data_IF_408247660355
#
_entry.id   IF_408247660355
#
_cell.length_a   1.000
_cell.length_b   1.000
_cell.length_c   1.000
_cell.angle_alpha   90.00
_cell.angle_beta   90.00
_cell.angle_gamma   90.00
#
_symmetry.space_group_name_H-M   'P 1'
#
loop_
_entity.id
_entity.type
_entity.pdbx_description
1 polymer ?
#
# COMPACT_ATOMS: atom_id res chain seq x y z
N UNK A 1 9.81 28.82 13.57
CA UNK A 1 8.90 28.17 12.23
C UNK A 1 9.32 27.56 11.14
N UNK A 2 10.40 28.42 10.45
CA UNK A 2 10.81 27.95 9.04
C UNK A 2 12.08 26.58 9.79
N UNK A 3 12.66 27.13 10.84
CA UNK A 3 14.16 26.31 11.14
C UNK A 3 13.61 24.94 11.89
N UNK A 4 12.17 25.03 12.43
CA UNK A 4 11.45 23.67 12.58
C UNK A 4 11.01 23.04 11.61
N UNK A 5 10.60 23.82 10.75
CA UNK A 5 9.79 22.55 9.55
C UNK A 5 11.28 21.94 8.83
N UNK A 6 12.23 22.51 8.83
CA UNK A 6 13.40 22.01 8.18
C UNK A 6 14.27 20.80 9.42
N UNK A 7 13.76 21.16 10.51
CA UNK A 7 14.14 19.58 11.11
C UNK A 7 13.18 18.61 11.25
N UNK A 8 11.95 19.18 10.37
CA UNK A 8 11.18 17.62 10.49
C UNK A 8 11.12 17.10 8.91
N UNK A 9 11.58 17.97 7.95
CA UNK A 9 11.21 17.80 6.51
C UNK A 9 12.40 16.76 6.42
N UNK A 10 13.62 17.55 6.52
CA UNK A 10 15.49 16.55 6.88
C UNK A 10 15.37 15.84 7.91
N UNK A 11 14.87 15.65 9.07
CA UNK A 11 15.05 14.85 9.69
C UNK A 11 15.67 13.28 9.00
N UNK A 12 16.33 12.59 10.01
CA UNK A 12 16.57 10.77 9.66
C UNK A 12 15.53 10.68 9.29
N UNK A 13 14.46 9.67 9.72
CA UNK A 13 13.50 9.81 9.56
C UNK A 13 12.55 9.76 8.23
N UNK A 14 12.33 11.02 8.45
CA UNK A 14 11.63 11.82 6.98
C UNK A 14 12.36 11.58 5.96
N UNK A 15 13.73 11.41 5.94
CA UNK A 15 14.99 11.05 4.35
C UNK A 15 14.94 9.96 4.02
N UNK A 16 14.70 8.72 5.17
CA UNK A 16 14.62 7.46 4.43
C UNK A 16 13.45 6.96 4.36
N UNK A 17 12.09 7.70 5.19
CA UNK A 17 11.21 7.34 4.05
C UNK A 17 10.78 7.61 2.73
N UNK A 18 11.51 8.88 2.27
CA UNK A 18 11.17 9.93 0.77
C UNK A 18 12.20 8.50 0.57
N UNK A 19 13.12 8.01 0.30
CA UNK A 19 14.20 7.31 -0.05
C UNK A 19 13.35 6.21 -0.22
N UNK A 20 12.77 5.51 0.59
CA UNK A 20 11.95 4.35 0.05
C UNK A 20 10.80 4.43 -0.56
N UNK A 21 10.09 5.38 -0.28
CA UNK A 21 9.20 5.90 -1.27
C UNK A 21 9.10 6.05 -2.56
N UNK A 22 10.18 6.70 -3.01
CA UNK A 22 11.08 7.18 -4.36
C UNK A 22 11.32 5.90 -5.29
N UNK A 23 12.16 4.92 -4.01
CA UNK A 23 12.64 3.47 -4.40
C UNK A 23 11.34 2.52 -5.22
N UNK A 24 10.25 2.90 -4.25
CA UNK A 24 9.10 1.79 -4.28
C UNK A 24 8.34 2.84 -5.95
N UNK A 25 8.24 3.81 -5.73
CA UNK A 25 7.36 4.33 -7.31
C UNK A 25 8.22 4.43 -8.33
N UNK A 26 9.67 4.51 -8.62
CA UNK A 26 10.18 4.38 -9.84
C UNK A 26 10.36 2.80 -9.82
N UNK A 27 10.01 1.47 -9.11
CA UNK A 27 9.96 -0.03 -8.67
C UNK A 27 8.93 -0.27 -10.07
N UNK A 28 7.67 0.40 -9.65
CA UNK A 28 6.66 0.48 -10.33
C UNK A 28 6.43 0.68 -11.46
N UNK A 29 7.09 1.76 -11.57
CA UNK A 29 6.84 2.83 -13.16
C UNK A 29 8.02 2.08 -13.85
N UNK A 30 9.21 0.83 -13.52
CA UNK A 30 10.33 0.37 -14.36
C UNK A 30 10.27 -0.88 -14.53
N UNK A 31 9.57 -1.83 -13.55
CA UNK A 31 9.54 -3.05 -13.37
C UNK A 31 9.51 -3.79 -14.23
N UNK A 32 10.24 -4.46 -14.95
CA UNK A 32 10.27 -5.46 -16.04
C UNK A 32 10.18 -6.98 -16.44
N UNK A 33 9.63 -7.68 -14.55
CA UNK A 33 9.01 -8.75 -14.45
C UNK A 33 7.48 -8.92 -14.77
N UNK A 34 7.55 -10.19 -15.60
CA UNK A 34 6.47 -10.87 -16.08
C UNK A 34 6.38 -11.88 -15.57
N UNK A 35 6.74 -12.54 -14.22
CA UNK A 35 6.65 -13.24 -13.87
C UNK A 35 5.84 -12.71 -12.40
N UNK A 36 4.29 -13.41 -12.27
CA UNK A 36 4.21 -13.28 -10.86
C UNK A 36 5.21 -13.07 -9.57
N UNK A 37 5.46 -14.54 -9.30
CA UNK A 37 6.56 -14.98 -8.21
C UNK A 37 8.20 -13.99 -8.10
N UNK A 38 8.37 -13.42 -9.56
CA UNK A 38 9.20 -12.34 -9.39
C UNK A 38 8.93 -11.55 -8.55
N UNK A 39 7.93 -10.58 -9.12
CA UNK A 39 7.03 -9.40 -8.72
C UNK A 39 6.86 -9.12 -7.21
N UNK A 40 5.91 -10.38 -6.84
CA UNK A 40 5.85 -10.52 -5.61
C UNK A 40 7.00 -10.97 -4.68
N UNK A 41 8.47 -11.71 -4.94
CA UNK A 41 9.09 -11.67 -4.09
C UNK A 41 10.00 -10.07 -3.86
N UNK A 42 9.73 -9.55 -4.77
CA UNK A 42 10.29 -8.18 -4.60
C UNK A 42 9.62 -7.21 -3.64
N UNK A 43 8.00 -7.13 -3.49
CA UNK A 43 6.89 -6.73 -3.36
C UNK A 43 7.04 -6.78 -1.74
N UNK A 44 7.22 -8.16 -1.54
CA UNK A 44 7.58 -8.48 -0.22
C UNK A 44 8.42 -8.11 1.06
N UNK A 45 9.44 -7.61 0.76
CA UNK A 45 10.91 -7.04 0.76
C UNK A 45 10.36 -5.50 1.07
N UNK A 46 9.64 -4.85 -0.37
CA UNK A 46 9.65 -3.58 0.26
C UNK A 46 8.65 -3.10 0.70
N UNK A 47 7.14 -3.40 0.48
CA UNK A 47 6.08 -3.00 1.66
C UNK A 47 6.29 -3.40 3.32
N UNK A 48 7.08 -4.42 4.12
CA UNK A 48 7.14 -4.17 5.17
C UNK A 48 8.15 -2.59 5.41
N UNK A 49 9.51 -2.61 4.51
CA UNK A 49 10.70 -1.46 4.84
C UNK A 49 10.06 -0.29 4.85
N UNK A 50 8.69 0.05 3.43
CA UNK A 50 7.97 0.74 3.66
C UNK A 50 7.53 1.15 4.81
N UNK A 51 6.26 -0.15 5.15
CA UNK A 51 5.86 0.77 6.68
C UNK A 51 6.41 1.12 7.48
N UNK A 52 7.58 0.11 7.70
CA UNK A 52 8.45 0.59 8.86
C UNK A 52 8.55 1.81 8.88
N UNK A 53 9.37 2.52 7.60
CA UNK A 53 9.87 3.78 7.47
C UNK A 53 8.64 5.19 7.60
N UNK A 54 7.62 4.76 7.15
CA UNK A 54 6.49 5.77 7.33
C UNK A 54 6.07 5.85 8.79
N UNK A 55 6.19 4.76 9.79
CA UNK A 55 5.46 5.01 11.62
C UNK A 55 6.95 5.44 11.67
N UNK A 56 8.23 5.52 11.24
CA UNK A 56 9.04 6.73 11.78
C UNK A 56 9.08 8.03 11.94
N UNK A 57 8.42 8.16 10.82
CA UNK A 57 8.15 9.44 9.97
C UNK A 57 7.58 10.61 11.85
N UNK A 58 8.32 11.58 12.10
CA UNK A 58 8.13 12.45 13.03
C UNK A 58 6.69 13.40 12.88
N UNK A 59 5.54 13.56 13.74
CA UNK A 59 4.93 14.09 13.65
C UNK A 59 4.77 15.52 13.09
N UNK A 60 3.88 16.13 12.69
CA UNK A 60 4.37 17.82 11.79
C UNK A 60 2.34 18.19 11.65
N UNK A 61 2.13 19.48 11.47
CA UNK A 61 1.24 20.21 11.20
C UNK A 61 0.90 20.49 9.88
N UNK A 62 -0.11 21.13 9.18
CA UNK A 62 0.23 22.03 7.97
C UNK A 62 0.36 23.59 8.31
N UNK A 63 0.82 23.78 7.64
CA UNK A 63 1.58 25.01 6.97
C UNK A 63 0.68 26.08 6.21
N UNK A 64 0.11 25.69 5.40
CA UNK A 64 -0.40 26.41 4.11
C UNK A 64 -1.76 25.95 4.35
N UNK A 65 -2.79 27.21 4.11
CA UNK A 65 -4.50 26.63 3.71
C UNK A 65 -4.96 25.63 3.06
N UNK A 66 -3.66 26.05 1.50
CA UNK A 66 -4.25 25.10 0.05
C UNK A 66 -4.16 24.09 0.37
N UNK A 67 -4.70 22.26 0.09
CA UNK A 67 -4.69 21.20 -0.18
C UNK A 67 -3.40 21.28 -1.00
N UNK A 68 -2.13 19.95 -0.34
CA UNK A 68 -0.96 19.93 -1.47
C UNK A 68 -1.31 19.47 -2.53
N UNK A 69 -0.81 19.76 -3.82
CA UNK A 69 -0.84 19.66 -5.04
C UNK A 69 -0.87 18.37 -5.69
N UNK A 70 -1.58 17.33 -6.11
CA UNK A 70 -1.98 16.35 -6.89
C UNK A 70 -1.88 16.15 -8.58
N UNK A 71 -0.14 15.44 -8.40
CA UNK A 71 0.69 15.10 -9.44
C UNK A 71 -0.06 13.99 -10.09
N UNK A 72 -0.08 12.64 -9.74
CA UNK A 72 -0.66 11.64 -10.41
C UNK A 72 -2.10 11.49 -11.18
N UNK A 73 -1.74 11.75 -12.44
CA UNK A 73 -3.27 11.68 -13.30
C UNK A 73 -4.42 9.98 -13.22
N UNK A 74 -5.31 10.37 -13.76
CA UNK A 74 -5.98 9.31 -13.97
C UNK A 74 -4.72 8.15 -14.70
N UNK A 75 -4.53 8.58 -15.90
CA UNK A 75 -3.59 8.20 -16.84
C UNK A 75 -2.73 7.30 -16.01
N UNK A 76 -1.62 7.76 -15.31
CA UNK A 76 -0.77 7.56 -14.95
C UNK A 76 -1.04 6.36 -13.61
N UNK A 77 -2.25 6.25 -13.21
CA UNK A 77 -2.51 5.48 -12.41
C UNK A 77 -3.15 4.23 -13.35
N UNK A 78 -3.95 4.77 -14.29
CA UNK A 78 -4.55 3.14 -15.26
C UNK A 78 -3.40 2.36 -15.20
N UNK A 79 -2.31 3.32 -15.84
CA UNK A 79 -0.87 2.86 -16.47
C UNK A 79 -0.30 1.81 -15.70
N UNK A 80 -0.29 2.10 -14.28
CA UNK A 80 0.56 1.21 -13.23
C UNK A 80 -0.45 -0.02 -12.67
N UNK A 81 -1.71 0.63 -12.78
CA UNK A 81 -2.88 -0.52 -12.24
C UNK A 81 -3.07 -1.81 -13.42
N UNK A 82 -2.81 -1.32 -14.45
CA UNK A 82 -2.66 -2.15 -15.23
C UNK A 82 -1.53 -2.93 -15.69
N UNK A 83 -0.14 -2.65 -15.64
CA UNK A 83 0.39 -3.27 -15.53
C UNK A 83 0.71 -4.20 -14.25
N UNK A 84 -0.10 -3.77 -13.28
CA UNK A 84 0.60 -5.03 -12.30
C UNK A 84 -0.85 -5.91 -12.58
N UNK A 85 -1.90 -5.52 -13.06
CA UNK A 85 -2.87 -6.56 -13.63
C UNK A 85 -2.30 -7.75 -14.18
N UNK A 86 -1.81 -6.79 -15.22
CA UNK A 86 -1.31 -7.91 -16.12
C UNK A 86 -0.22 -8.89 -15.95
N UNK A 87 0.29 -8.66 -14.32
CA UNK A 87 1.17 -10.00 -13.87
C UNK A 87 1.05 -10.94 -13.58
N UNK A 88 -0.62 -10.38 -12.02
CA UNK A 88 -1.61 -11.55 -11.69
C UNK A 88 -2.26 -11.76 -11.72
N UNK A 89 -2.95 -11.22 -12.62
CA UNK A 89 -4.10 -11.76 -13.76
C UNK A 89 -5.16 -12.28 -13.04
N UNK A 90 -5.45 -14.07 -13.01
CA UNK A 90 -6.48 -14.54 -11.99
C UNK A 90 -6.36 -14.54 -10.54
N UNK A 91 -4.73 -14.06 -9.96
CA UNK A 91 -4.51 -14.07 -8.62
C UNK A 91 -4.28 -12.59 -7.98
N UNK A 92 -5.26 -11.82 -9.18
CA UNK A 92 -5.05 -10.36 -8.45
C UNK A 92 -6.49 -9.97 -7.56
N UNK A 93 -6.82 -10.85 -7.63
CA UNK A 93 -8.30 -10.68 -6.33
C UNK A 93 -8.34 -11.31 -5.12
N UNK A 94 -8.08 -10.52 -3.96
CA UNK A 94 -7.68 -11.00 -2.47
C UNK A 94 -9.34 -10.79 -1.69
N UNK A 95 -9.51 -11.62 -0.34
CA UNK A 95 -10.32 -10.83 0.56
C UNK A 95 -9.82 -10.07 1.62
N UNK A 96 -10.49 -9.03 1.46
CA UNK A 96 -10.26 -7.94 2.13
C UNK A 96 -10.77 -8.46 3.67
N UNK A 97 -9.86 -7.42 4.38
CA UNK A 97 -10.23 -7.99 6.43
C UNK A 97 -10.20 -6.54 7.18
N UNK A 98 -11.08 -7.15 8.12
CA UNK A 98 -10.60 -5.75 9.22
C UNK A 98 -11.97 -4.68 8.70
N UNK A 99 -12.62 -4.94 7.44
CA UNK A 99 -13.52 -3.71 7.67
C UNK A 99 -14.75 -4.10 8.64
N UNK A 100 -14.87 -2.80 8.97
CA UNK A 100 -16.43 -1.98 9.81
C UNK A 100 -17.75 -3.22 9.37
N UNK A 101 -17.80 -2.33 7.93
CA UNK A 101 -18.60 -3.07 7.32
C UNK A 101 -18.53 -4.74 7.15
N UNK A 102 -17.62 -5.12 7.52
CA UNK A 102 -17.38 -7.29 7.52
C UNK A 102 -18.43 -7.52 8.66
N UNK A 103 -18.69 -6.88 9.69
CA UNK A 103 -19.76 -6.98 11.17
C UNK A 103 -20.89 -7.46 10.82
N UNK A 104 -21.38 -6.31 9.57
CA UNK A 104 -22.68 -6.61 9.21
C UNK A 104 -22.96 -7.58 7.88
N UNK A 105 -22.46 -7.36 6.63
CA UNK A 105 -22.13 -8.44 5.67
C UNK A 105 -21.94 -9.64 5.86
N UNK A 106 -22.92 -10.48 5.10
CA UNK A 106 -22.81 -12.18 4.78
C UNK A 106 -21.53 -12.04 3.75
N UNK A 107 -21.94 -11.07 3.17
CA UNK A 107 -20.81 -11.27 1.93
C UNK A 107 -19.33 -11.19 2.17
N UNK A 108 -18.28 -11.42 1.89
CA UNK A 108 -17.07 -10.94 1.54
C UNK A 108 -16.78 -9.89 0.98
N UNK A 109 -16.03 -9.23 1.33
CA UNK A 109 -15.31 -7.96 0.21
C UNK A 109 -13.94 -8.47 -0.85
N UNK A 110 -14.38 -8.36 -1.86
CA UNK A 110 -13.08 -8.47 -2.61
C UNK A 110 -12.01 -7.21 -2.65
N UNK A 111 -10.99 -7.46 -2.49
CA UNK A 111 -10.20 -5.99 -2.80
C UNK A 111 -9.04 -6.53 -4.38
N UNK A 112 -8.32 -5.97 -4.75
CA UNK A 112 -7.32 -6.27 -5.72
C UNK A 112 -5.78 -5.68 -5.57
N UNK A 113 -5.02 -6.30 -5.79
CA UNK A 113 -3.46 -6.34 -5.60
C UNK A 113 -3.11 -4.97 -6.64
N UNK A 114 -3.31 -5.51 -7.33
CA UNK A 114 -3.16 -4.40 -8.24
C UNK A 114 -3.65 -2.72 -8.16
N UNK A 115 -5.10 -2.90 -7.52
CA UNK A 115 -5.31 -1.20 -7.07
C UNK A 115 -4.70 -0.86 -5.87
N UNK A 116 -4.72 -1.67 -5.03
CA UNK A 116 -4.02 -1.42 -3.69
C UNK A 116 -2.55 -1.11 -3.98
N UNK A 117 -2.28 -1.96 -4.56
CA UNK A 117 -0.26 -1.23 -4.95
C UNK A 117 -0.12 -0.06 -5.38
N UNK A 118 -1.58 0.29 -6.67
CA UNK A 118 -1.26 2.01 -7.13
C UNK A 118 -1.90 2.86 -6.33
N UNK A 119 -2.93 2.78 -5.45
CA UNK A 119 -3.39 3.57 -4.33
C UNK A 119 -2.28 4.22 -3.62
N UNK A 120 -1.25 3.18 -3.05
CA UNK A 120 -0.06 3.31 -2.24
C UNK A 120 0.84 4.01 -3.36
N UNK A 121 1.16 3.57 -4.19
CA UNK A 121 1.44 4.50 -5.33
C UNK A 121 1.14 5.91 -5.66
N UNK A 122 -0.20 5.93 -5.54
CA UNK A 122 -0.42 7.45 -6.00
C UNK A 122 0.01 8.51 -4.69
N UNK A 123 -0.13 8.09 -3.88
CA UNK A 123 0.21 8.58 -2.16
C UNK A 123 0.97 8.99 -2.38
N UNK A 124 2.06 8.08 -2.54
CA UNK A 124 3.91 8.14 -2.63
C UNK A 124 4.11 9.25 -3.21
N UNK A 125 3.85 9.15 -4.72
CA UNK A 125 4.36 9.65 -5.84
C UNK A 125 3.71 11.27 -5.94
N UNK A 126 2.36 11.53 -5.33
CA UNK A 126 2.34 12.84 -5.10
C UNK A 126 3.05 13.34 -3.91
N UNK A 127 3.42 12.47 -2.97
CA UNK A 127 4.22 13.01 -1.87
C UNK A 127 5.76 12.97 -2.05
N UNK A 128 6.04 12.66 -3.36
CA UNK A 128 7.71 12.41 -3.86
C UNK A 128 7.83 13.95 -4.55
N UNK A 129 7.07 14.22 -5.93
CA UNK A 129 6.78 14.94 -6.30
C UNK A 129 7.21 16.19 -5.84
N UNK A 130 6.13 16.59 -4.68
CA UNK A 130 6.58 17.61 -3.84
C UNK A 130 7.35 17.80 -3.30
N UNK A 131 8.31 17.18 -2.98
CA UNK A 131 9.44 16.72 -1.99
C UNK A 131 10.49 17.18 -2.62
N UNK A 132 10.63 16.59 -4.23
CA UNK A 132 11.49 16.98 -5.06
C UNK A 132 11.77 18.90 -5.35
N UNK A 133 10.47 19.34 -5.49
CA UNK A 133 10.35 20.57 -5.41
C UNK A 133 10.93 21.59 -4.77
N UNK A 134 11.23 21.08 -3.30
CA UNK A 134 12.65 21.35 -2.21
C UNK A 134 12.17 22.71 -1.79
N UNK A 135 10.67 23.54 -1.97
CA UNK A 135 9.99 23.91 -0.76
C UNK A 135 9.55 23.63 0.27
N UNK A 136 10.50 23.66 1.42
CA UNK A 136 10.41 23.50 2.55
C UNK A 136 8.78 23.33 3.22
N UNK A 137 7.97 24.44 3.07
CA UNK A 137 6.48 24.57 3.28
C UNK A 137 5.67 23.80 2.69
N UNK A 138 6.00 23.56 1.82
CA UNK A 138 5.26 22.75 0.70
C UNK A 138 5.59 21.01 0.71
N UNK A 139 6.87 20.51 1.41
CA UNK A 139 7.46 19.55 1.68
C UNK A 139 6.46 18.88 3.35
N UNK A 140 6.66 19.81 3.80
CA UNK A 140 5.89 19.65 5.24
C UNK A 140 4.45 19.42 4.79
N UNK A 141 3.99 20.34 4.38
CA UNK A 141 1.81 19.84 4.14
C UNK A 141 2.08 18.30 2.93
N UNK A 142 3.21 18.29 1.86
CA UNK A 142 2.96 16.94 1.24
C UNK A 142 3.17 16.02 2.55
N UNK A 143 4.43 16.12 3.66
CA UNK A 143 4.51 14.66 4.27
C UNK A 143 3.11 14.96 5.29
N UNK A 144 2.76 15.67 5.63
CA UNK A 144 1.76 15.76 7.15
C UNK A 144 0.28 14.79 5.85
N UNK A 145 0.00 15.28 4.65
CA UNK A 145 -1.41 14.56 3.87
C UNK A 145 -0.74 13.11 3.38
N UNK A 146 0.41 12.67 3.27
CA UNK A 146 0.61 11.39 3.43
C UNK A 146 0.83 10.65 4.49
N UNK A 147 1.28 11.13 5.63
CA UNK A 147 1.16 10.52 6.60
C UNK A 147 0.03 10.54 7.49
N UNK A 148 -1.17 11.46 7.48
CA UNK A 148 -2.40 11.66 7.24
C UNK A 148 -2.83 10.33 6.46
N UNK A 149 -3.11 10.19 5.04
CA UNK A 149 -3.35 9.08 4.36
C UNK A 149 -2.78 7.99 4.77
N UNK A 150 -1.70 7.56 5.75
CA UNK A 150 -0.94 6.58 5.88
C UNK A 150 -2.07 6.05 6.65
N UNK A 151 -2.31 6.63 7.60
CA UNK A 151 -3.06 6.44 8.95
C UNK A 151 -4.17 6.00 8.66
N UNK A 152 -5.01 6.92 7.93
CA UNK A 152 -6.40 6.46 7.32
C UNK A 152 -6.75 5.00 6.57
N UNK A 153 -5.99 5.46 5.42
CA UNK A 153 -5.94 4.40 4.15
C UNK A 153 -4.97 3.99 3.77
N UNK A 154 -3.72 4.54 2.68
CA UNK A 154 -2.64 3.17 2.57
C UNK A 154 -1.91 2.24 3.24
N UNK A 155 -2.28 2.68 4.64
CA UNK A 155 -1.40 1.66 5.78
C UNK A 155 -1.80 0.43 5.98
N UNK A 156 -3.02 0.45 5.69
CA UNK A 156 -4.08 -0.28 5.68
C UNK A 156 -4.10 -1.39 4.33
N UNK A 157 -4.12 -0.86 3.52
CA UNK A 157 -3.99 -1.41 2.19
C UNK A 157 -2.42 -2.34 1.79
N UNK A 158 -1.70 -1.38 2.63
CA UNK A 158 -0.32 -2.16 2.37
C UNK A 158 -0.11 -3.33 3.50
N UNK A 159 -0.40 -3.50 4.30
CA UNK A 159 -0.96 -4.35 5.19
C UNK A 159 -1.43 -5.15 4.96
N UNK A 160 -2.60 -4.97 4.30
CA UNK A 160 -3.88 -6.05 3.70
C UNK A 160 -3.32 -6.87 2.13
N UNK A 161 -2.31 -6.18 1.28
CA UNK A 161 -2.07 -6.21 0.29
C UNK A 161 -0.97 -7.33 0.59
N UNK A 162 -0.23 -7.05 1.53
CA UNK A 162 1.20 -7.54 1.60
C UNK A 162 0.80 -9.15 2.42
N UNK A 163 -0.14 -9.30 3.07
CA UNK A 163 -0.75 -10.42 3.63
C UNK A 163 -1.32 -11.28 2.38
N UNK A 164 -1.75 -10.67 1.03
CA UNK A 164 -2.31 -11.43 0.09
C UNK A 164 -1.05 -12.00 -0.49
N UNK A 165 0.05 -11.08 -0.67
CA UNK A 165 1.18 -11.56 -1.36
C UNK A 165 2.24 -12.78 -1.04
N UNK A 166 2.10 -12.23 0.63
CA UNK A 166 2.66 -13.40 1.57
C UNK A 166 2.06 -15.01 1.17
N UNK A 167 1.05 -15.02 0.82
CA UNK A 167 0.12 -15.96 0.24
C UNK A 167 0.28 -16.58 -0.60
N UNK A 168 0.25 -15.56 -1.97
CA UNK A 168 0.73 -15.94 -2.85
C UNK A 168 2.16 -16.49 -3.26
N UNK A 169 3.30 -15.95 -2.48
CA UNK A 169 4.10 -16.42 -2.43
C UNK A 169 5.04 -17.91 -1.90
N UNK A 170 4.09 -18.37 -0.57
CA UNK A 170 4.57 -19.24 0.56
C UNK A 170 3.32 -20.84 -0.16
N UNK A 171 1.88 -20.18 -0.34
CA UNK A 171 1.09 -20.84 -0.72
C UNK A 171 1.62 -22.34 -1.62
N UNK A 172 2.23 -23.60 -1.24
CA UNK A 172 2.98 -24.10 -2.00
C UNK A 172 1.34 -25.26 -2.14
N UNK A 173 1.23 -24.74 -3.79
CA UNK A 173 0.84 -25.32 -4.85
C UNK A 173 -0.81 -26.62 -4.16
N UNK A 174 -1.14 -26.39 -3.07
CA UNK A 174 -2.42 -26.61 -2.65
C UNK A 174 -3.75 -25.88 -3.07
N UNK A 175 -4.17 -26.22 -4.21
CA UNK A 175 -6.00 -25.06 -4.65
C UNK A 175 -6.65 -25.41 -3.63
N UNK A 176 -6.33 -23.85 -2.84
CA UNK A 176 -7.49 -24.06 -2.20
C UNK A 176 -8.60 -23.95 -3.25
N UNK A 177 -9.32 -24.94 -3.51
CA UNK A 177 -10.49 -25.52 -3.84
C UNK A 177 -12.00 -24.97 -2.91
N UNK A 178 -12.22 -23.59 -3.16
CA UNK A 178 -13.41 -23.54 -2.68
C UNK A 178 -14.49 -24.37 -2.79
N UNK A 179 -14.31 -25.74 -3.04
CA UNK A 179 -15.21 -26.68 -2.70
C UNK A 179 -16.44 -26.20 -2.12
N UNK A 180 -17.39 -26.01 -2.60
CA UNK A 180 -18.98 -25.38 -1.92
C UNK A 180 -19.40 -26.89 -1.45
N UNK A 181 -18.96 -27.47 -0.44
CA UNK A 181 -19.61 -28.49 0.88
C UNK A 181 -19.62 -28.01 1.38
N UNK A 182 -21.02 -27.30 2.00
CA UNK A 182 -21.19 -27.55 3.94
C UNK A 182 -20.54 -28.32 4.71
N UNK A 183 -19.78 -28.27 5.14
CA UNK A 183 -19.12 -28.76 6.75
C UNK A 183 -20.21 -29.73 7.02
N UNK A 184 -19.81 -30.74 6.89
CA UNK A 184 -20.93 -31.55 7.45
C UNK A 184 -20.99 -31.35 9.18
N UNK A 185 -22.07 -31.35 9.42
CA UNK A 185 -22.08 -30.92 11.28
C UNK A 185 -21.34 -32.06 11.83
N UNK A 186 -20.62 -31.74 12.38
CA UNK A 186 -20.14 -32.02 13.47
C UNK A 186 -21.14 -33.33 14.52
N UNK A 187 -20.54 -33.83 14.93
CA UNK A 187 -21.52 -34.80 16.15
C UNK A 187 -21.17 -34.22 17.21
N UNK A 188 -21.64 -33.98 18.16
CA UNK A 188 -21.57 -33.18 19.16
C UNK A 188 -20.69 -34.25 20.57
N UNK A 189 -20.78 -35.38 19.90
CA UNK A 189 -20.31 -36.80 20.97
C UNK A 189 -19.21 -36.99 21.18
N UNK A 190 -19.00 -36.73 19.07
CA UNK A 190 -17.22 -37.03 19.01
C UNK A 190 -16.34 -35.97 19.75
N UNK A 191 -16.80 -35.24 20.59
CA UNK A 191 -16.13 -33.94 21.50
C UNK A 191 -15.28 -34.23 22.41
N UNK A 192 -15.99 -35.81 23.00
CA UNK A 192 -15.48 -35.68 24.11
C UNK A 192 -14.75 -37.31 24.90
#
# INVERSE_FOLDING_TARGET
MTDQLKEIVYSHGTVEFVTVAVQYCAYLESFTETSESGLTDKLTKILPLLYLKASMVPETDTVNEDDPEISVTEEDYNYIASRLYNVYLNNDTYLEVFLQDMKYSETPIAASISEDLTDIYQDLKNFATIFERGITENMNDGLYACMENFRAYWGQKLVNVLRALHSLKYSSGEDIILDGKDPEPIDPDELW
#
